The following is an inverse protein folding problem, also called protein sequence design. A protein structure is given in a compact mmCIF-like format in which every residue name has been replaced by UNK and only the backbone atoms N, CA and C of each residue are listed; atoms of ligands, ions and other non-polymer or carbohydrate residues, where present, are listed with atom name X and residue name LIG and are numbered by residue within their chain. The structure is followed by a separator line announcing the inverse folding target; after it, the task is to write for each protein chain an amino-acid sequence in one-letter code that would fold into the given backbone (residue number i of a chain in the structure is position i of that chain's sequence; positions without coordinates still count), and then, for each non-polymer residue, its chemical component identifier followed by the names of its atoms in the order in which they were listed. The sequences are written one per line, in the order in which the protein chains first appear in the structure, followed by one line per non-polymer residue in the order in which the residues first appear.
data_IF_850255263213
#
_entry.id   IF_850255263213
#
_cell.length_a   1.000
_cell.length_b   1.000
_cell.length_c   1.000
_cell.angle_alpha   90.00
_cell.angle_beta   90.00
_cell.angle_gamma   90.00
#
_symmetry.space_group_name_H-M   'P 1'
#
loop_
_entity.id
_entity.type
_entity.pdbx_description
1 polymer ?
#
# COMPACT_ATOMS: atom_id res chain seq x y z
N UNK A 1 -17.22 -17.22 -13.00
CA UNK A 1 -15.49 -16.64 -12.75
C UNK A 1 -15.33 -15.86 -11.81
N UNK A 2 -14.74 -15.85 -10.94
CA UNK A 2 -14.48 -15.59 -9.58
C UNK A 2 -12.99 -14.14 -10.32
N UNK A 3 -12.97 -13.09 -10.51
CA UNK A 3 -12.19 -12.27 -10.22
C UNK A 3 -11.74 -11.87 -9.54
N UNK A 4 -10.10 -12.63 -9.09
CA UNK A 4 -9.14 -11.93 -8.23
C UNK A 4 -9.02 -10.65 -7.89
N UNK A 5 -9.48 -9.23 -7.03
CA UNK A 5 -8.91 -8.56 -7.19
C UNK A 5 -7.67 -8.37 -6.88
N UNK A 6 -6.40 -7.80 -7.66
CA UNK A 6 -4.92 -7.83 -7.36
C UNK A 6 -5.01 -6.41 -6.80
N UNK A 7 -4.67 -6.51 -5.39
CA UNK A 7 -4.12 -5.93 -4.32
C UNK A 7 -2.78 -5.34 -5.02
N UNK A 8 -1.77 -3.72 -5.11
CA UNK A 8 -1.16 -3.64 -5.26
C UNK A 8 -0.44 -3.06 -4.38
N UNK A 9 0.90 -2.91 -3.78
CA UNK A 9 1.61 -2.20 -2.18
C UNK A 9 2.51 -1.44 -3.04
N UNK A 10 2.55 -0.29 -2.57
CA UNK A 10 3.90 0.73 -3.19
C UNK A 10 4.81 1.31 -1.95
N UNK A 11 5.82 0.78 -1.75
CA UNK A 11 6.98 0.96 -1.03
C UNK A 11 7.74 2.21 -1.70
N UNK A 12 7.04 2.86 -2.63
CA UNK A 12 7.92 4.25 -3.27
C UNK A 12 7.58 5.69 -2.73
N UNK A 13 6.45 5.46 -1.82
CA UNK A 13 5.76 7.10 -1.23
C UNK A 13 6.51 7.32 -0.02
N UNK A 14 7.54 6.67 0.56
CA UNK A 14 8.58 6.81 1.57
C UNK A 14 9.83 7.92 1.30
N UNK A 15 10.11 7.65 -0.10
CA UNK A 15 11.51 7.78 -0.76
C UNK A 15 10.87 9.89 -0.86
N UNK A 16 10.61 10.28 -1.05
CA UNK A 16 10.19 11.95 -1.56
C UNK A 16 10.29 12.72 -0.43
N UNK A 17 10.16 12.95 0.61
CA UNK A 17 10.42 13.87 1.76
C UNK A 17 10.32 13.35 3.08
N UNK A 18 11.14 12.91 3.27
CA UNK A 18 11.85 12.60 4.99
C UNK A 18 13.20 12.73 5.15
N UNK A 19 13.04 14.12 5.81
CA UNK A 19 14.27 14.43 6.56
C UNK A 19 14.61 14.36 7.91
N UNK A 20 12.97 13.33 7.98
CA UNK A 20 12.77 12.83 9.47
C UNK A 20 12.68 11.45 9.50
N UNK A 21 13.70 10.70 10.18
CA UNK A 21 13.66 9.01 10.35
C UNK A 21 12.38 8.08 10.71
N UNK A 22 12.06 7.88 9.50
CA UNK A 22 10.96 6.88 9.69
C UNK A 22 11.17 6.18 10.47
N UNK A 23 10.58 5.95 12.00
CA UNK A 23 10.46 5.48 13.38
C UNK A 23 10.98 4.01 12.90
N UNK A 24 11.53 3.34 14.00
CA UNK A 24 12.84 1.94 14.15
C UNK A 24 11.51 0.97 13.88
N UNK A 25 10.52 0.91 14.45
CA UNK A 25 9.06 0.11 14.67
C UNK A 25 8.32 0.40 13.32
N UNK A 26 8.45 1.24 12.92
CA UNK A 26 7.82 1.08 11.27
C UNK A 26 8.56 0.21 10.48
N UNK A 27 9.85 0.97 10.71
CA UNK A 27 10.80 0.14 9.40
C UNK A 27 10.94 -1.36 9.54
N UNK A 28 10.77 -1.69 10.82
CA UNK A 28 11.27 -3.37 10.95
C UNK A 28 9.93 -4.01 10.39
N UNK A 29 8.67 -3.61 10.90
CA UNK A 29 7.15 -3.98 9.92
C UNK A 29 7.56 -3.86 8.35
N UNK A 30 7.83 -2.67 8.12
CA UNK A 30 8.01 -2.52 6.48
C UNK A 30 9.13 -3.58 5.88
N UNK A 31 10.03 -3.79 5.91
CA UNK A 31 11.15 -4.81 6.26
C UNK A 31 10.60 -6.27 6.37
N UNK A 32 9.78 -6.62 7.29
CA UNK A 32 8.98 -7.94 7.44
C UNK A 32 7.92 -8.15 6.71
N UNK A 33 6.88 -7.65 6.34
CA UNK A 33 5.98 -7.49 5.05
C UNK A 33 6.74 -7.63 3.49
N UNK A 34 7.94 -6.90 3.50
CA UNK A 34 8.81 -7.19 2.18
C UNK A 34 9.11 -8.00 2.08
N UNK A 35 9.79 -8.92 3.18
CA UNK A 35 10.41 -10.22 2.93
C UNK A 35 9.09 -11.14 2.63
N UNK A 36 7.99 -11.45 3.37
CA UNK A 36 6.97 -12.00 2.90
C UNK A 36 6.64 -11.74 1.78
N UNK A 37 6.31 -10.93 1.03
CA UNK A 37 5.32 -10.62 -0.32
C UNK A 37 6.18 -11.18 -1.38
N UNK A 38 5.84 -11.98 -1.60
CA UNK A 38 6.33 -12.52 -3.33
C UNK A 38 6.69 -11.27 -3.89
N UNK A 39 7.48 -10.79 -4.79
CA UNK A 39 8.10 -10.33 -5.55
C UNK A 39 7.22 -9.78 -6.44
N UNK A 40 6.65 -11.07 -7.24
CA UNK A 40 5.66 -11.47 -8.05
C UNK A 40 3.80 -10.57 -7.56
N UNK A 41 3.46 -10.51 -6.44
CA UNK A 41 2.80 -9.38 -6.00
C UNK A 41 3.09 -7.97 -5.43
N UNK A 42 4.14 -7.37 -5.37
CA UNK A 42 4.46 -6.19 -5.57
C UNK A 42 4.58 -5.61 -6.81
N UNK A 43 3.43 -4.51 -6.68
CA UNK A 43 3.91 -3.73 -8.10
C UNK A 43 4.28 -2.54 -8.32
N UNK A 44 5.23 -1.76 -8.84
CA UNK A 44 5.72 -0.54 -9.38
C UNK A 44 4.89 0.06 -8.91
N UNK A 45 5.06 1.13 -8.19
CA UNK A 45 3.95 2.72 -8.44
C UNK A 45 3.51 3.53 -9.57
N UNK A 46 4.91 3.14 -10.63
CA UNK A 46 4.80 3.61 -11.63
C UNK A 46 3.92 2.73 -13.11
N UNK A 47 3.66 1.76 -12.43
CA UNK A 47 2.54 0.37 -13.25
C UNK A 47 1.47 1.25 -12.95
N UNK A 48 1.03 1.99 -11.48
CA UNK A 48 -0.42 2.36 -11.38
C UNK A 48 -0.57 3.71 -11.81
N UNK A 49 -1.96 3.79 -12.66
CA UNK A 49 -2.84 4.95 -12.76
C UNK A 49 -4.07 5.10 -11.58
N UNK A 50 -3.37 5.90 -10.60
CA UNK A 50 -5.10 6.54 -9.89
C UNK A 50 -5.88 7.13 -11.21
N UNK A 51 -7.33 6.96 -10.66
CA UNK A 51 -8.27 7.29 -11.54
C UNK A 51 -9.39 8.47 -10.19
N UNK A 52 -10.55 7.73 -9.30
CA UNK A 52 -10.88 8.41 -8.73
C UNK A 52 -10.71 8.16 -7.08
N UNK A 53 -10.99 9.56 -6.34
CA UNK A 53 -11.12 8.92 -4.92
C UNK A 53 -12.69 8.30 -4.71
N UNK A 54 -12.37 6.77 -4.21
CA UNK A 54 -13.61 6.26 -3.69
C UNK A 54 -14.28 6.12 -2.74
N UNK A 55 -13.05 6.61 -1.12
CA UNK A 55 -13.74 6.57 -0.08
C UNK A 55 -12.08 7.14 1.01
N UNK A 56 -12.62 7.94 1.48
CA UNK A 56 -11.35 8.57 2.64
C UNK A 56 -11.89 8.38 3.98
N UNK A 57 -11.26 7.75 4.29
CA UNK A 57 -10.95 7.18 5.98
C UNK A 57 -10.46 8.50 6.71
N UNK A 58 -10.07 8.14 7.74
CA UNK A 58 -9.24 8.58 9.05
C UNK A 58 -7.88 8.96 8.64
N UNK A 59 -7.08 7.49 8.60
CA UNK A 59 -5.70 7.49 8.03
C UNK A 59 -5.58 7.04 6.98
N UNK A 60 -6.87 6.65 5.86
CA UNK A 60 -5.75 6.05 4.41
C UNK A 60 -7.37 6.79 3.78
N UNK A 61 -6.79 6.63 2.57
CA UNK A 61 -7.84 7.11 1.33
C UNK A 61 -8.29 5.53 0.40
N UNK A 62 -9.16 5.25 -0.04
CA UNK A 62 -9.32 4.26 -1.13
C UNK A 62 -9.53 4.83 -2.17
N UNK A 63 -8.62 4.82 -3.19
CA UNK A 63 -8.95 4.98 -5.06
C UNK A 63 -9.29 4.27 -6.07
N UNK A 64 -10.14 4.03 -6.44
CA UNK A 64 -10.35 3.49 -7.90
C UNK A 64 -8.56 3.81 -8.68
N UNK A 65 -8.03 2.70 -9.03
CA UNK A 65 -7.15 2.32 -9.91
C UNK A 65 -7.28 1.57 -11.71
N UNK A 66 -6.01 1.56 -12.13
CA UNK A 66 -5.99 1.14 -13.52
C UNK A 66 -4.65 0.63 -13.41
N UNK A 67 -3.69 -0.29 -13.63
CA UNK A 67 -2.71 -1.40 -14.06
C UNK A 67 -2.35 -0.69 -15.52
N UNK A 68 -1.07 0.04 -15.96
CA UNK A 68 -0.87 0.64 -17.13
C UNK A 68 -0.69 -0.16 -17.97
N UNK A 69 -0.16 -1.41 -18.22
CA UNK A 69 0.18 -2.02 -18.69
C UNK A 69 -0.95 -3.39 -19.22
N UNK A 70 -1.76 -3.87 -18.21
CA UNK A 70 -2.76 -4.40 -18.54
C UNK A 70 -4.54 -4.14 -19.09
N UNK A 71 -4.44 -2.52 -18.34
CA UNK A 71 -5.80 -2.28 -18.42
C UNK A 71 -6.32 -2.70 -17.72
N UNK A 72 -5.66 -3.69 -16.39
CA UNK A 72 -6.81 -4.17 -15.33
C UNK A 72 -7.45 -3.15 -14.16
N UNK A 73 -8.63 -3.17 -13.66
CA UNK A 73 -9.11 -1.88 -12.54
C UNK A 73 -8.90 -2.58 -11.57
N UNK A 74 -8.15 -1.54 -10.75
CA UNK A 74 -7.63 -2.08 -8.99
C UNK A 74 -8.35 -1.11 -8.24
N UNK A 75 -8.33 -1.77 -6.71
CA UNK A 75 -8.44 -0.92 -5.76
C UNK A 75 -7.16 -0.38 -5.04
N UNK A 76 -6.49 0.67 -5.11
CA UNK A 76 -5.55 1.52 -4.44
C UNK A 76 -6.15 2.06 -2.42
N UNK A 77 -5.61 0.83 -1.62
CA UNK A 77 -5.82 1.82 -0.31
C UNK A 77 -4.50 2.29 -0.23
N UNK A 78 -3.70 3.39 0.19
CA UNK A 78 -3.02 3.99 0.82
C UNK A 78 -2.99 5.14 1.82
N UNK A 79 -2.46 5.55 3.14
CA UNK A 79 -2.40 6.51 3.99
C UNK A 79 -2.06 7.70 3.46
N UNK A 80 -2.72 8.70 4.12
CA UNK A 80 -2.57 9.93 4.03
C UNK A 80 -1.01 10.20 4.20
N UNK A 81 -0.26 11.42 2.91
CA UNK A 81 1.02 11.62 3.46
C UNK A 81 1.61 11.69 4.54
N UNK A 82 0.64 12.57 5.60
CA UNK A 82 0.81 13.31 7.09
C UNK A 82 1.01 12.12 8.44
N UNK A 83 0.14 10.77 7.97
CA UNK A 83 -0.11 10.09 8.59
C UNK A 83 0.94 8.97 8.80
N UNK A 84 1.56 8.91 7.32
CA UNK A 84 2.95 8.19 6.83
C UNK A 84 3.60 8.27 8.13
N UNK A 85 4.08 9.74 7.82
CA UNK A 85 5.07 9.80 9.07
C UNK A 85 5.00 9.92 11.23
N UNK A 86 3.87 10.26 11.02
CA UNK A 86 3.64 10.47 12.40
C UNK A 86 2.64 9.89 12.68
N UNK A 87 1.94 8.51 12.02
CA UNK A 87 0.84 7.56 12.65
C UNK A 87 1.59 6.13 12.73
N UNK A 88 2.73 5.67 13.61
CA UNK A 88 3.41 4.47 13.41
C UNK A 88 1.80 3.41 13.73
N UNK A 89 0.86 3.51 14.46
CA UNK A 89 -0.18 2.49 14.55
C UNK A 89 -1.09 2.29 13.35
N UNK A 90 -1.67 3.55 12.74
CA UNK A 90 -1.98 3.06 11.04
C UNK A 90 -1.47 3.01 9.88
N UNK A 91 0.47 2.94 10.06
CA UNK A 91 1.10 2.19 9.32
C UNK A 91 0.96 0.74 9.84
N UNK A 92 1.24 0.06 11.24
CA UNK A 92 0.86 -1.12 11.48
C UNK A 92 -0.45 -1.52 11.03
N UNK A 93 -1.74 -1.34 11.28
CA UNK A 93 -3.01 -1.64 11.01
C UNK A 93 -2.90 -1.73 9.79
N UNK A 94 -2.38 -1.35 8.64
CA UNK A 94 -2.49 -0.77 6.85
C UNK A 94 -1.56 -2.44 6.90
N UNK A 95 -0.27 -2.74 7.31
CA UNK A 95 0.40 -3.91 7.40
C UNK A 95 -0.31 -5.04 7.66
N UNK A 96 -0.77 -4.87 8.74
CA UNK A 96 -1.49 -6.33 9.27
C UNK A 96 -2.73 -6.65 8.31
N UNK A 97 -3.48 -5.67 7.58
CA UNK A 97 -4.07 -5.89 6.41
C UNK A 97 -3.65 -6.56 5.69
N UNK A 98 -2.34 -6.19 4.50
CA UNK A 98 -1.95 -6.64 3.96
C UNK A 98 -1.28 -8.07 4.43
N UNK A 99 -0.84 -8.26 5.60
CA UNK A 99 -0.29 -9.38 5.62
C UNK A 99 -1.76 -10.72 5.99
N UNK A 100 -3.02 -9.72 6.37
CA UNK A 100 -4.34 -11.09 6.32
C UNK A 100 -4.52 -10.99 4.78
N UNK A 101 -4.77 -10.65 4.36
CA UNK A 101 -4.82 -10.47 3.05
C UNK A 101 -3.83 -11.44 2.21
N UNK A 102 -2.87 -11.71 2.40
CA UNK A 102 -1.60 -12.53 2.00
C UNK A 102 -2.03 -13.84 2.48
N UNK A 103 -1.87 -14.11 3.76
CA UNK A 103 -2.53 -15.13 4.08
C UNK A 103 -3.79 -15.95 3.83
N UNK A 104 -4.91 -15.49 3.67
CA UNK A 104 -6.08 -15.73 3.12
C UNK A 104 -6.03 -16.42 2.00
N UNK A 105 -4.56 -16.78 1.08
CA UNK A 105 -4.76 -17.23 -0.23
C UNK A 105 -4.11 -18.77 -0.17
#
# INVERSE_FOLDING_TARGET
SRNATEFALFPEMLAAEAAEAVPEELMAVLQDVSHRLPHAKVLPWSDVCLERCMSRGEFAIVNRGRLQHSQTEVVVKMMHHKDCVYNVQAAQDLLAEIRILFELR
#
